data_IF_763725604450
#
_entry.id   IF_763725604450
#
_cell.length_a   1.000
_cell.length_b   1.000
_cell.length_c   1.000
_cell.angle_alpha   90.00
_cell.angle_beta   90.00
_cell.angle_gamma   90.00
#
_symmetry.space_group_name_H-M   'P 1'
#
loop_
_entity.id
_entity.type
_entity.pdbx_description
1 polymer ?
#
# COMPACT_ATOMS: atom_id res chain seq x y z
N UNK A 1 6.45 21.30 -3.39
CA UNK A 1 5.35 20.78 -2.48
C UNK A 1 6.44 20.12 -1.20
N UNK A 2 5.78 20.59 -0.35
CA UNK A 2 6.69 19.83 0.73
C UNK A 2 5.41 19.09 1.60
N UNK A 3 5.94 17.89 2.06
CA UNK A 3 5.25 16.63 2.81
C UNK A 3 5.89 16.29 3.98
N UNK A 4 4.82 15.86 5.08
CA UNK A 4 4.98 15.48 6.60
C UNK A 4 4.28 15.15 7.02
N UNK A 5 4.79 14.19 7.44
CA UNK A 5 4.37 12.84 8.31
C UNK A 5 4.76 11.61 8.90
N UNK A 6 4.28 10.51 9.38
CA UNK A 6 4.93 9.60 9.79
C UNK A 6 5.24 8.55 8.95
N UNK A 7 6.29 8.14 9.29
CA UNK A 7 7.27 7.14 8.34
C UNK A 7 6.88 5.59 8.14
N UNK A 8 6.28 5.04 7.64
CA UNK A 8 5.87 3.44 7.71
C UNK A 8 7.17 2.62 6.91
N UNK A 9 7.96 2.11 7.60
CA UNK A 9 9.10 1.30 7.15
C UNK A 9 9.00 -0.06 6.49
N UNK A 10 9.29 -0.40 5.45
CA UNK A 10 9.20 -1.89 5.02
C UNK A 10 10.32 -2.19 4.54
N UNK A 11 10.76 -3.77 4.03
CA UNK A 11 11.76 -4.14 3.16
C UNK A 11 11.76 -3.97 1.60
N UNK A 12 12.65 -4.20 1.41
CA UNK A 12 12.82 -4.20 -0.44
C UNK A 12 12.31 -5.60 -1.06
N UNK A 13 11.82 -5.26 -2.19
CA UNK A 13 11.06 -6.01 -3.19
C UNK A 13 9.51 -6.27 -2.25
N UNK A 14 9.21 -5.71 -2.05
CA UNK A 14 7.24 -5.45 -1.81
C UNK A 14 6.49 -5.31 -3.45
N UNK A 15 6.18 -6.20 -3.99
CA UNK A 15 5.52 -6.28 -5.14
C UNK A 15 3.93 -5.87 -4.76
N UNK A 16 3.32 -5.60 -6.10
CA UNK A 16 1.90 -4.93 -6.40
C UNK A 16 0.89 -6.41 -5.33
N UNK A 17 1.56 -7.27 -4.99
CA UNK A 17 0.33 -8.76 -4.45
C UNK A 17 0.37 -8.13 -3.25
N UNK A 18 1.60 -7.32 -2.75
CA UNK A 18 1.91 -7.41 -0.97
C UNK A 18 0.80 -5.92 -0.60
N UNK A 19 1.38 -5.63 -1.79
CA UNK A 19 0.43 -3.78 -1.80
C UNK A 19 -1.29 -3.79 -1.56
N UNK A 20 -1.75 -4.44 -2.33
CA UNK A 20 -3.43 -4.91 -2.62
C UNK A 20 -3.13 -6.36 -3.06
N UNK A 21 -3.61 -7.38 -2.31
CA UNK A 21 -3.75 -8.23 -2.89
C UNK A 21 -5.12 -8.88 -4.02
N UNK A 22 -4.56 -9.89 -4.49
CA UNK A 22 -5.36 -9.89 -6.21
C UNK A 22 -7.09 -10.09 -5.90
N UNK A 23 -7.71 -10.55 -4.99
CA UNK A 23 -8.97 -10.99 -4.19
C UNK A 23 -9.88 -9.95 -4.11
N UNK A 24 -8.69 -8.60 -3.99
CA UNK A 24 -9.84 -7.26 -4.31
C UNK A 24 -10.11 -6.50 -5.23
N UNK A 25 -9.75 -6.93 -6.53
CA UNK A 25 -9.14 -6.64 -7.90
C UNK A 25 -10.49 -6.32 -8.34
N UNK A 26 -11.85 -7.38 -8.14
CA UNK A 26 -13.50 -7.06 -8.09
C UNK A 26 -13.67 -5.85 -7.62
N UNK A 27 -13.35 -4.78 -7.17
CA UNK A 27 -13.54 -4.00 -7.22
C UNK A 27 -12.93 -2.65 -7.50
N UNK A 28 -13.86 -1.33 -7.68
CA UNK A 28 -13.26 -0.06 -8.49
C UNK A 28 -13.11 0.88 -7.29
N UNK A 29 -13.89 0.65 -6.34
CA UNK A 29 -14.19 1.62 -5.25
C UNK A 29 -12.62 1.91 -4.07
N UNK A 30 -12.02 3.42 -4.66
CA UNK A 30 -10.50 3.69 -3.84
C UNK A 30 -11.04 3.26 -2.17
N UNK A 31 -11.98 3.84 -1.54
CA UNK A 31 -12.16 3.62 -0.02
C UNK A 31 -12.11 2.18 0.67
N UNK A 32 -12.98 1.07 -0.86
CA UNK A 32 -12.59 -0.39 -0.24
C UNK A 32 -11.27 -1.01 -0.50
N UNK A 33 -10.26 -0.90 -1.79
CA UNK A 33 -8.73 -1.04 -1.93
C UNK A 33 -8.34 -0.49 -0.92
N UNK A 34 -8.25 0.50 -0.65
CA UNK A 34 -7.61 1.14 0.46
C UNK A 34 -7.79 1.38 2.02
N UNK A 35 -8.70 0.31 2.31
CA UNK A 35 -9.07 -0.45 3.53
C UNK A 35 -8.37 -1.55 3.65
N UNK A 36 -7.91 -2.54 2.23
CA UNK A 36 -7.14 -3.59 2.32
C UNK A 36 -5.48 -3.03 1.96
N UNK A 37 -5.07 -2.08 1.86
CA UNK A 37 -3.64 -2.02 1.49
C UNK A 37 -2.69 -2.08 2.33
N UNK A 38 -1.43 -3.23 2.48
CA UNK A 38 -0.59 -4.15 3.07
C UNK A 38 -1.14 -4.96 3.47
N UNK A 39 -2.20 -5.33 3.89
CA UNK A 39 -2.92 -6.44 4.52
C UNK A 39 -2.29 -7.40 5.16
N UNK A 40 -1.50 -8.28 4.28
CA UNK A 40 -1.01 -9.48 4.30
C UNK A 40 0.40 -9.35 5.16
N UNK A 41 1.24 -8.00 5.06
CA UNK A 41 2.04 -7.50 5.19
C UNK A 41 2.19 -6.74 6.73
N UNK A 42 1.30 -6.12 6.74
CA UNK A 42 1.09 -5.51 8.11
C UNK A 42 -0.68 -5.39 8.16
N UNK A 43 -1.18 -6.34 8.66
CA UNK A 43 -2.54 -6.54 8.97
C UNK A 43 -3.06 -5.27 10.48
N UNK A 44 -2.43 -4.34 10.25
CA UNK A 44 -2.63 -3.12 11.18
C UNK A 44 -2.39 -1.72 11.08
N UNK A 45 -1.84 -1.44 9.45
CA UNK A 45 -0.98 -0.18 8.81
C UNK A 45 -2.72 0.63 8.50
N UNK A 46 -3.86 0.05 8.17
CA UNK A 46 -4.19 0.83 7.96
C UNK A 46 -5.25 1.61 8.86
N UNK A 47 -5.15 0.87 10.16
CA UNK A 47 -5.90 1.12 11.62
C UNK A 47 -4.80 2.34 11.78
N UNK A 48 -3.56 2.44 11.79
CA UNK A 48 -2.46 3.08 12.03
C UNK A 48 -2.07 4.50 11.25
N UNK A 49 -2.17 3.83 10.01
CA UNK A 49 -1.93 5.24 8.69
C UNK A 49 -2.87 6.56 9.16
N UNK A 50 -2.22 7.99 8.76
CA UNK A 50 -3.31 8.97 8.70
C UNK A 50 -3.34 9.81 7.33
N UNK A 51 -4.06 10.21 6.65
CA UNK A 51 -3.69 11.13 5.74
C UNK A 51 -2.14 11.67 6.03
N UNK A 52 -1.30 12.26 5.23
CA UNK A 52 0.03 12.61 5.16
C UNK A 52 0.87 11.85 5.67
N UNK A 53 0.94 10.51 6.14
CA UNK A 53 2.02 9.41 6.54
C UNK A 53 2.32 9.13 5.49
N UNK A 54 3.60 8.70 5.63
CA UNK A 54 4.67 8.26 4.13
C UNK A 54 5.00 6.83 4.20
N UNK A 55 5.22 6.03 3.17
CA UNK A 55 5.59 4.49 3.05
C UNK A 55 7.02 4.96 2.66
N UNK A 56 7.72 4.19 3.51
CA UNK A 56 9.14 4.23 3.07
C UNK A 56 9.85 2.83 2.61
N UNK A 57 10.02 2.25 1.25
CA UNK A 57 10.06 0.92 1.48
C UNK A 57 12.16 0.90 0.93
N UNK A 58 12.60 -0.04 0.98
CA UNK A 58 14.06 -0.61 0.76
C UNK A 58 13.77 -0.28 -1.27
N UNK A 59 14.62 -1.07 -2.10
CA UNK A 59 14.64 -1.30 -3.34
C UNK A 59 13.40 -2.13 -3.68
N UNK A 60 13.12 -1.87 -4.92
CA UNK A 60 12.08 -2.76 -5.86
C UNK A 60 10.60 -2.57 -5.57
N UNK A 61 10.40 -1.34 -4.59
CA UNK A 61 8.91 -1.21 -3.99
C UNK A 61 7.88 -0.92 -5.73
N UNK A 62 7.22 -1.59 -5.14
CA UNK A 62 5.80 -1.44 -6.03
C UNK A 62 5.99 -2.79 -7.10
N UNK A 63 7.37 -3.51 -7.41
CA UNK A 63 7.59 -4.46 -8.17
C UNK A 63 6.43 -5.46 -8.67
N UNK A 64 6.95 -6.59 -9.44
CA UNK A 64 5.28 -7.74 -9.80
C UNK A 64 4.86 -7.06 -11.15
N UNK A 65 3.81 -7.59 -10.41
CA UNK A 65 2.51 -7.31 -11.71
C UNK A 65 1.98 -6.32 -12.22
N UNK A 66 1.88 -5.89 -13.28
CA UNK A 66 0.89 -4.38 -13.63
C UNK A 66 -0.20 -4.27 -12.87
N UNK A 67 -0.66 -4.04 -11.94
CA UNK A 67 -1.71 -3.29 -10.81
C UNK A 67 -1.82 -2.09 -10.81
N UNK A 68 -2.72 -1.00 -11.54
CA UNK A 68 -2.91 0.03 -10.98
C UNK A 68 -3.63 0.27 -9.75
N UNK A 69 -4.22 -0.62 -9.31
CA UNK A 69 -4.81 -0.52 -7.74
C UNK A 69 -3.47 -0.44 -6.85
N UNK A 70 -2.59 -0.70 -7.11
CA UNK A 70 -1.61 -0.85 -5.77
C UNK A 70 -1.46 0.60 -5.46
N UNK A 71 -1.10 1.69 -6.60
CA UNK A 71 -1.07 3.32 -6.05
C UNK A 71 -2.22 3.72 -5.94
N UNK A 72 -3.56 2.79 -6.15
CA UNK A 72 -4.99 3.83 -5.34
C UNK A 72 -5.56 3.12 -3.94
N UNK A 73 -4.47 1.91 -3.70
CA UNK A 73 -5.03 1.60 -2.39
C UNK A 73 -3.74 2.29 -1.10
#
# INVERSE_FOLDING_TARGET
MHFEGTAFRYGRDIDTDVIIPARYLNSSDHAYLASHCLEDLDPTFVERMKPGDIIVAEENFGCGSSREHAPVA
#
